data_IF_096507817541
#
_entry.id   IF_096507817541
#
_cell.length_a   1.000
_cell.length_b   1.000
_cell.length_c   1.000
_cell.angle_alpha   90.00
_cell.angle_beta   90.00
_cell.angle_gamma   90.00
#
_symmetry.space_group_name_H-M   'P 1'
#
loop_
_entity.id
_entity.type
_entity.pdbx_description
1 polymer ?
#
# COMPACT_ATOMS: atom_id res chain seq x y z
N UNK A 1 -27.06 51.57 13.06
CA UNK A 1 -25.71 50.94 11.43
C UNK A 1 -25.09 50.41 12.73
N UNK A 2 -25.56 49.36 12.75
CA UNK A 2 -24.53 48.07 13.40
C UNK A 2 -23.35 47.41 12.17
N UNK A 3 -22.42 48.12 12.50
CA UNK A 3 -20.94 47.28 11.44
C UNK A 3 -20.74 46.25 11.88
N UNK A 4 -21.27 45.47 11.07
CA UNK A 4 -21.02 43.98 11.21
C UNK A 4 -19.33 43.70 11.01
N UNK A 5 -18.66 43.30 11.78
CA UNK A 5 -17.05 42.96 12.01
C UNK A 5 -17.22 41.39 11.34
N UNK A 6 -17.32 41.75 10.06
CA UNK A 6 -16.38 40.25 9.04
C UNK A 6 -15.13 39.81 9.78
N UNK A 7 -15.30 39.19 10.84
CA UNK A 7 -14.31 38.48 11.47
C UNK A 7 -14.16 37.17 10.65
N UNK A 8 -13.78 36.99 9.36
CA UNK A 8 -13.31 35.69 8.77
C UNK A 8 -11.89 35.59 8.34
N UNK A 9 -11.22 35.72 9.24
CA UNK A 9 -10.03 34.71 9.06
C UNK A 9 -10.47 33.42 8.47
N UNK A 10 -10.38 33.75 7.25
CA UNK A 10 -10.78 32.17 6.64
C UNK A 10 -9.38 31.47 6.85
N UNK A 11 -9.92 29.78 7.78
CA UNK A 11 -9.11 29.09 7.90
C UNK A 11 -8.29 28.73 6.59
N UNK A 12 -7.77 28.03 6.59
CA UNK A 12 -7.04 28.51 4.98
C UNK A 12 -6.22 26.62 5.42
N UNK A 13 -6.71 25.35 4.98
CA UNK A 13 -6.03 24.14 5.08
C UNK A 13 -4.61 24.29 4.85
N UNK A 14 -3.61 23.53 5.27
CA UNK A 14 -2.25 23.75 4.61
C UNK A 14 -2.22 22.81 3.13
N UNK A 15 -3.32 22.07 2.60
CA UNK A 15 -3.30 21.56 1.74
C UNK A 15 -3.92 22.24 0.75
N UNK A 16 -4.41 23.44 0.81
CA UNK A 16 -4.67 24.71 -0.36
C UNK A 16 -3.69 25.67 -0.87
N UNK A 17 -3.61 25.63 -1.46
CA UNK A 17 -3.23 27.26 -2.34
C UNK A 17 -3.77 28.29 -2.69
N UNK A 18 -3.04 29.57 -2.90
CA UNK A 18 -4.07 30.65 -2.94
C UNK A 18 -3.78 30.50 -4.33
N UNK A 19 -4.05 29.68 -5.03
CA UNK A 19 -3.90 29.81 -7.07
C UNK A 19 -5.10 28.99 -6.92
N UNK A 20 -5.34 28.23 -5.82
CA UNK A 20 -6.64 26.91 -5.99
C UNK A 20 -8.37 27.58 -5.98
N UNK A 21 -9.34 27.12 -6.93
CA UNK A 21 -10.84 27.66 -6.49
C UNK A 21 -10.94 26.99 -5.66
N UNK A 22 -12.15 27.43 -4.53
CA UNK A 22 -12.91 26.36 -3.43
C UNK A 22 -12.85 25.12 -3.36
N UNK A 23 -13.63 24.34 -4.75
CA UNK A 23 -13.46 22.95 -4.88
C UNK A 23 -12.54 22.44 -4.91
N UNK A 24 -11.17 23.06 -5.87
CA UNK A 24 -10.43 22.03 -5.37
C UNK A 24 -9.21 21.32 -4.21
N UNK A 25 -9.80 23.21 -3.54
CA UNK A 25 -9.29 22.90 -2.11
C UNK A 25 -9.90 21.75 -1.40
N UNK A 26 -11.19 21.74 -1.32
CA UNK A 26 -12.35 20.61 -1.14
C UNK A 26 -11.83 19.02 -0.93
N UNK A 27 -11.77 19.01 -2.49
CA UNK A 27 -11.02 18.09 -3.14
C UNK A 27 -9.69 17.80 -2.64
N UNK A 28 -8.52 19.03 -2.40
CA UNK A 28 -7.47 18.62 -2.35
C UNK A 28 -7.09 18.24 -0.21
N UNK A 29 -8.76 18.53 0.38
CA UNK A 29 -8.09 18.17 1.52
C UNK A 29 -8.94 17.38 1.50
N UNK A 30 -10.22 16.48 1.50
CA UNK A 30 -11.13 15.26 0.92
C UNK A 30 -9.67 14.26 0.54
N UNK A 31 -9.15 14.04 -0.37
CA UNK A 31 -8.16 13.45 -0.77
C UNK A 31 -6.74 13.04 0.36
N UNK A 32 -6.56 14.27 1.08
CA UNK A 32 -5.61 14.01 2.02
C UNK A 32 -5.73 13.19 3.30
N UNK A 33 -7.23 13.71 3.75
CA UNK A 33 -7.87 12.33 4.56
C UNK A 33 -8.06 11.35 4.10
N UNK A 34 -8.08 11.33 2.97
CA UNK A 34 -8.55 9.47 2.63
C UNK A 34 -7.02 8.92 2.57
N UNK A 35 -5.91 9.62 2.13
CA UNK A 35 -4.27 9.51 1.84
C UNK A 35 -4.14 9.15 3.59
N UNK A 36 -4.38 9.64 4.31
CA UNK A 36 -3.81 10.03 5.71
C UNK A 36 -4.86 8.75 6.39
N UNK A 37 -6.34 8.08 6.34
CA UNK A 37 -6.53 7.16 6.55
C UNK A 37 -6.35 5.94 6.24
N UNK A 38 -6.08 5.86 4.49
CA UNK A 38 -5.46 4.19 4.53
C UNK A 38 -3.90 4.43 4.75
N UNK A 39 -3.19 5.42 5.08
CA UNK A 39 -1.55 5.04 5.76
C UNK A 39 -2.19 4.35 6.83
N UNK A 40 -2.85 5.14 7.54
CA UNK A 40 -2.78 4.44 8.86
C UNK A 40 -3.09 3.24 9.14
N UNK A 41 -4.69 3.03 8.49
CA UNK A 41 -4.87 1.54 8.22
C UNK A 41 -3.70 0.49 7.69
N UNK A 42 -3.01 0.92 6.88
CA UNK A 42 -2.00 -0.23 6.08
C UNK A 42 -1.08 -0.37 7.12
N UNK A 43 -0.70 0.56 7.95
CA UNK A 43 0.13 0.55 8.88
C UNK A 43 0.01 -0.34 9.97
N UNK A 44 -1.18 -0.65 10.49
CA UNK A 44 -1.72 -1.85 11.44
C UNK A 44 -1.60 -2.80 10.74
N UNK A 45 -2.14 -2.88 9.47
CA UNK A 45 -2.08 -4.14 8.52
C UNK A 45 -1.03 -4.83 8.75
N UNK A 46 0.03 -3.89 7.78
CA UNK A 46 1.42 -4.18 7.44
C UNK A 46 2.21 -4.44 8.46
N UNK A 47 1.88 -4.16 10.01
CA UNK A 47 3.27 -4.36 11.23
C UNK A 47 2.74 -5.41 11.97
N UNK A 48 0.91 -6.38 11.30
CA UNK A 48 0.78 -7.67 11.73
C UNK A 48 1.76 -8.62 11.99
N UNK A 49 1.99 -9.29 12.99
CA UNK A 49 2.81 -10.22 13.00
C UNK A 49 2.41 -11.73 11.38
N UNK A 50 1.52 -11.66 11.75
CA UNK A 50 0.42 -12.60 10.19
C UNK A 50 0.98 -12.11 8.78
N UNK A 51 0.56 -10.74 9.06
CA UNK A 51 0.91 -10.61 7.19
C UNK A 51 2.72 -10.76 7.30
N UNK A 52 3.20 -10.46 7.93
CA UNK A 52 4.93 -10.79 7.71
C UNK A 52 5.23 -12.13 7.97
N UNK A 53 4.34 -13.16 8.63
CA UNK A 53 4.48 -14.54 8.32
C UNK A 53 4.28 -15.07 6.86
N UNK A 54 2.96 -14.38 6.65
CA UNK A 54 2.02 -14.51 5.05
C UNK A 54 3.54 -14.00 3.83
N UNK A 55 3.51 -13.01 4.10
CA UNK A 55 4.85 -12.50 3.10
C UNK A 55 5.80 -13.54 3.34
N UNK A 56 6.79 -13.56 4.36
CA UNK A 56 7.61 -14.65 4.01
C UNK A 56 7.48 -16.05 3.38
N UNK A 57 6.54 -16.82 4.03
CA UNK A 57 6.39 -17.65 3.09
C UNK A 57 6.11 -17.72 1.91
N UNK A 58 5.77 -16.51 0.99
CA UNK A 58 5.72 -16.09 -0.26
C UNK A 58 7.21 -15.64 -1.01
N UNK A 59 7.78 -14.98 -0.13
CA UNK A 59 9.26 -14.74 -0.30
C UNK A 59 10.21 -15.91 -0.61
N UNK A 60 10.16 -16.90 0.49
CA UNK A 60 10.83 -18.47 0.99
C UNK A 60 10.26 -19.37 -0.52
N UNK A 61 9.13 -19.06 -0.99
CA UNK A 61 8.71 -19.87 -1.96
C UNK A 61 9.31 -19.57 -2.71
N UNK A 62 9.64 -17.98 -3.40
CA UNK A 62 9.85 -18.04 -4.79
C UNK A 62 11.35 -17.85 -4.89
N UNK A 63 12.11 -18.10 -3.70
CA UNK A 63 13.57 -17.86 -3.98
C UNK A 63 14.03 -19.71 -4.37
N UNK A 64 12.94 -20.60 -3.17
CA UNK A 64 13.51 -21.94 -3.18
C UNK A 64 13.17 -22.25 -4.85
N UNK A 65 11.79 -21.69 -5.33
CA UNK A 65 11.62 -22.56 -6.65
C UNK A 65 12.15 -21.81 -7.34
N UNK A 66 13.29 -20.53 -7.47
CA UNK A 66 13.95 -19.72 -8.01
C UNK A 66 13.13 -19.41 -9.47
N UNK A 67 12.04 -18.96 -9.18
CA UNK A 67 11.17 -18.03 -9.71
C UNK A 67 11.62 -16.71 -10.16
N UNK A 68 11.03 -15.90 -11.07
CA UNK A 68 11.45 -14.19 -11.99
C UNK A 68 9.78 -13.76 -11.13
N UNK A 69 10.28 -12.96 -10.64
CA UNK A 69 9.62 -11.91 -10.36
C UNK A 69 9.30 -10.62 -11.33
N UNK A 70 8.38 -10.22 -11.16
CA UNK A 70 8.04 -8.98 -12.49
C UNK A 70 6.86 -7.52 -11.91
N UNK A 71 6.53 -6.85 -12.38
CA UNK A 71 5.77 -5.58 -11.79
C UNK A 71 6.51 -4.99 -10.83
N UNK A 72 5.34 -4.28 -10.42
CA UNK A 72 5.86 -3.22 -9.35
C UNK A 72 6.69 -3.30 -8.26
N UNK A 73 6.36 -4.53 -7.42
CA UNK A 73 7.06 -5.06 -6.57
C UNK A 73 8.76 -5.02 -6.74
N UNK A 74 8.58 -5.73 -7.83
CA UNK A 74 10.27 -6.49 -8.24
C UNK A 74 10.91 -4.79 -8.86
N UNK A 75 10.39 -4.15 -9.77
CA UNK A 75 11.05 -2.87 -10.08
C UNK A 75 11.43 -2.50 -8.72
N UNK A 76 10.39 -1.54 -7.55
CA UNK A 76 10.33 -1.30 -6.60
C UNK A 76 12.04 -1.78 -5.75
N UNK A 77 12.05 -3.06 -5.66
CA UNK A 77 12.79 -3.48 -4.34
C UNK A 77 14.47 -3.88 -5.28
N UNK A 78 14.57 -3.44 -6.41
CA UNK A 78 16.40 -3.08 -7.26
C UNK A 78 16.30 -1.21 -7.14
N UNK A 79 15.31 -0.50 -7.41
CA UNK A 79 15.53 0.97 -7.00
C UNK A 79 16.44 1.36 -5.70
N UNK A 80 17.00 2.42 -6.28
CA UNK A 80 17.86 2.43 -4.77
C UNK A 80 16.46 3.10 -3.82
N UNK A 81 16.61 3.58 -2.47
CA UNK A 81 15.83 3.77 -1.65
C UNK A 81 15.33 5.63 -1.50
N UNK A 82 16.07 6.34 -2.15
CA UNK A 82 15.49 7.48 -2.20
C UNK A 82 14.53 7.49 -3.66
N UNK A 83 14.56 6.72 -4.42
CA UNK A 83 13.70 6.50 -5.67
C UNK A 83 12.51 5.28 -5.50
N UNK A 84 12.43 4.59 -4.55
CA UNK A 84 11.57 3.71 -4.58
C UNK A 84 10.03 4.35 -4.19
N UNK A 85 8.83 3.77 -4.64
CA UNK A 85 7.74 4.14 -4.53
C UNK A 85 6.73 3.43 -3.91
N UNK A 86 7.45 2.43 -3.42
CA UNK A 86 5.98 1.73 -1.99
C UNK A 86 7.11 1.63 -1.04
N UNK A 87 6.07 1.56 -0.05
CA UNK A 87 6.47 1.93 1.74
C UNK A 87 6.23 0.83 2.23
N UNK A 88 6.72 -0.17 2.48
CA UNK A 88 6.60 -1.27 3.12
C UNK A 88 6.35 -1.32 4.67
N UNK A 89 6.16 0.03 4.75
CA UNK A 89 5.50 0.03 6.37
C UNK A 89 3.59 0.48 6.62
N UNK A 90 3.37 0.45 5.57
CA UNK A 90 2.10 0.49 5.19
C UNK A 90 1.51 0.08 3.88
N UNK A 91 2.28 -0.30 2.87
CA UNK A 91 1.52 -1.12 2.00
C UNK A 91 2.15 -2.28 1.71
N UNK A 92 1.12 -3.35 1.64
CA UNK A 92 1.72 -4.81 1.26
C UNK A 92 2.19 -5.04 0.08
N UNK A 93 3.36 -6.14 -0.17
CA UNK A 93 3.86 -6.21 -1.50
C UNK A 93 2.71 -7.48 -2.27
N UNK A 94 2.66 -6.68 -3.50
CA UNK A 94 1.74 -7.58 -4.42
C UNK A 94 2.96 -8.10 -5.55
N UNK A 95 2.82 -9.81 -4.98
CA UNK A 95 4.40 -10.43 -5.76
C UNK A 95 3.90 -11.08 -7.09
N UNK A 96 4.22 -10.11 -8.51
CA UNK A 96 4.21 -10.84 -9.47
C UNK A 96 4.69 -12.15 -10.23
N UNK A 97 5.14 -13.42 -10.64
CA UNK A 97 5.99 -14.14 -10.95
C UNK A 97 5.69 -14.82 -12.25
N UNK A 98 6.55 -15.49 -12.86
CA UNK A 98 6.90 -15.85 -13.52
C UNK A 98 7.12 -17.43 -13.62
N UNK A 99 6.33 -18.36 -14.02
CA UNK A 99 6.48 -20.22 -13.66
C UNK A 99 5.88 -20.66 -14.64
N UNK A 100 7.22 -21.76 -15.51
CA UNK A 100 6.97 -22.96 -16.52
C UNK A 100 5.66 -23.56 -16.01
N UNK A 101 5.05 -23.85 -15.01
CA UNK A 101 4.12 -24.99 -14.63
C UNK A 101 3.78 -23.60 -13.39
N UNK A 102 2.83 -22.56 -13.54
CA UNK A 102 2.35 -21.92 -13.34
C UNK A 102 1.06 -22.59 -12.29
N UNK A 103 0.30 -23.43 -12.55
CA UNK A 103 -1.04 -23.90 -12.09
C UNK A 103 -0.78 -25.12 -10.97
N UNK A 104 0.06 -24.82 -10.84
CA UNK A 104 1.01 -26.35 -10.61
C UNK A 104 1.49 -25.60 -9.06
N UNK A 105 2.74 -24.22 -9.65
CA UNK A 105 3.53 -23.83 -8.53
C UNK A 105 2.45 -23.00 -7.52
N UNK A 106 1.46 -22.81 -8.20
CA UNK A 106 0.07 -21.98 -7.16
C UNK A 106 -0.62 -22.96 -6.06
N UNK A 107 -0.87 -24.26 -6.95
CA UNK A 107 -1.13 -25.21 -6.36
C UNK A 107 -0.36 -25.59 -4.72
N UNK A 108 1.33 -25.81 -4.85
CA UNK A 108 1.93 -25.78 -4.30
C UNK A 108 2.14 -24.69 -3.19
N UNK A 109 1.92 -23.68 -3.48
CA UNK A 109 1.96 -22.61 -2.91
C UNK A 109 0.79 -22.42 -1.71
N UNK A 110 -0.19 -22.70 -2.25
CA UNK A 110 -1.46 -22.94 -1.52
C UNK A 110 -1.58 -24.11 -0.35
N UNK A 111 -1.06 -25.03 -0.69
CA UNK A 111 -0.66 -26.59 0.09
C UNK A 111 0.29 -26.02 1.43
N UNK A 112 1.23 -25.06 1.02
CA UNK A 112 1.82 -24.45 2.19
C UNK A 112 1.48 -23.56 3.13
N UNK A 113 0.98 -22.74 2.43
CA UNK A 113 -0.01 -21.92 3.43
C UNK A 113 -1.34 -22.50 4.11
N UNK A 114 -1.79 -23.68 3.40
CA UNK A 114 -2.45 -25.14 4.24
C UNK A 114 -2.06 -25.42 5.47
N UNK A 115 -0.85 -25.57 5.46
CA UNK A 115 0.25 -26.72 6.31
C UNK A 115 0.49 -25.37 7.25
N UNK A 116 0.80 -24.35 7.18
CA UNK A 116 0.71 -23.06 8.09
C UNK A 116 -0.38 -22.99 8.79
N UNK A 117 -1.66 -23.50 8.82
CA UNK A 117 -3.06 -23.59 9.42
C UNK A 117 -3.84 -21.87 8.31
N UNK A 118 -3.16 -21.45 7.33
CA UNK A 118 -4.45 -20.57 6.66
C UNK A 118 -5.10 -21.66 5.98
N UNK A 119 -6.47 -21.45 5.99
CA UNK A 119 -7.77 -21.91 5.38
C UNK A 119 -8.37 -21.92 3.94
N UNK A 120 -8.75 -20.03 4.64
CA UNK A 120 -9.32 -19.46 3.45
C UNK A 120 -8.06 -19.30 1.90
N UNK A 121 -7.36 -20.34 1.03
CA UNK A 121 -6.52 -19.53 0.30
C UNK A 121 -6.89 -19.73 -1.32
N UNK A 122 -7.67 -19.00 -2.12
CA UNK A 122 -8.20 -19.11 -3.17
C UNK A 122 -7.01 -18.55 -4.51
#
# INVERSE_FOLDING_TARGET
>A
MVKRKTLKKKFKPSECSDQMTFQECELAVLRHAVDENEKKAGEKIASGSEIKKMIQIVEDFLVRKKLICYGGTAINNILPKSVQFYDKSYQIPDYDFFSSNALDDAKELADVFYKEGYMDVE
#
